data_IF_082263356076
#
_entry.id   IF_082263356076
#
_cell.length_a   1.000
_cell.length_b   1.000
_cell.length_c   1.000
_cell.angle_alpha   90.00
_cell.angle_beta   90.00
_cell.angle_gamma   90.00
#
_symmetry.space_group_name_H-M   'P 1'
#
loop_
_entity.id
_entity.type
_entity.pdbx_description
1 polymer ?
#
# COMPACT_ATOMS: atom_id res chain seq x y z
N UNK A 1 4.78 -15.90 -3.93
CA UNK A 1 3.49 -14.89 -3.81
C UNK A 1 4.77 -13.70 -2.68
N UNK A 2 3.99 -13.19 -1.60
CA UNK A 2 4.49 -12.51 -1.54
C UNK A 2 4.85 -12.58 0.33
N UNK A 3 4.69 -14.17 0.71
CA UNK A 3 5.26 -14.28 1.61
C UNK A 3 6.82 -14.92 1.44
N UNK A 4 6.89 -15.42 0.56
CA UNK A 4 8.69 -15.69 -0.05
C UNK A 4 9.29 -14.37 -0.24
N UNK A 5 8.90 -12.86 -0.26
CA UNK A 5 9.54 -11.85 -0.61
C UNK A 5 9.07 -10.94 0.65
N UNK A 6 8.48 -10.98 1.56
CA UNK A 6 8.23 -10.34 2.81
C UNK A 6 7.87 -11.21 3.78
N UNK A 7 8.24 -11.60 4.87
CA UNK A 7 7.86 -12.32 5.98
C UNK A 7 6.85 -11.04 6.95
N UNK A 8 5.99 -11.75 7.28
CA UNK A 8 5.23 -11.05 8.68
C UNK A 8 6.05 -10.41 9.88
N UNK A 9 7.35 -11.21 9.91
CA UNK A 9 7.90 -10.98 11.11
C UNK A 9 8.76 -9.81 10.62
N UNK A 10 9.41 -9.38 9.60
CA UNK A 10 10.04 -8.25 9.22
C UNK A 10 8.96 -7.07 8.93
N UNK A 11 7.84 -7.09 9.59
CA UNK A 11 6.89 -5.98 9.56
C UNK A 11 5.80 -5.64 10.58
N UNK A 12 6.15 -4.03 10.98
CA UNK A 12 5.74 -3.38 12.18
C UNK A 12 4.52 -2.69 11.82
N UNK A 13 3.18 -2.42 13.10
CA UNK A 13 2.15 -1.86 12.72
C UNK A 13 2.68 -0.16 13.05
N UNK A 14 1.83 0.71 11.85
CA UNK A 14 1.76 1.74 11.85
C UNK A 14 0.01 2.23 12.35
N UNK A 15 0.36 2.95 13.34
CA UNK A 15 -1.71 3.51 14.33
C UNK A 15 -1.31 5.01 14.45
N UNK A 16 -2.26 5.73 14.28
CA UNK A 16 -1.92 6.98 14.54
C UNK A 16 -3.49 7.44 15.56
N UNK A 17 -3.38 8.56 16.76
CA UNK A 17 -4.61 8.69 17.15
C UNK A 17 -4.71 10.43 17.01
N UNK A 18 -5.62 11.16 16.64
CA UNK A 18 -6.94 10.33 16.52
C UNK A 18 -6.83 9.49 15.56
N UNK A 19 -7.67 8.20 15.47
CA UNK A 19 -7.57 7.16 14.53
C UNK A 19 -8.00 7.41 12.95
N UNK A 20 -6.93 8.12 12.56
CA UNK A 20 -7.21 9.14 11.00
C UNK A 20 -6.32 7.94 10.10
N UNK A 21 -5.35 7.09 10.38
CA UNK A 21 -4.42 6.41 9.41
C UNK A 21 -4.40 4.79 10.51
N UNK A 22 -3.71 4.05 9.24
CA UNK A 22 -3.34 2.90 9.90
C UNK A 22 -2.26 2.74 8.51
N UNK A 23 -1.38 1.34 8.91
CA UNK A 23 -0.53 0.91 8.30
C UNK A 23 0.56 -0.38 8.43
N UNK A 24 1.06 -0.27 7.88
CA UNK A 24 2.73 -1.39 8.03
C UNK A 24 3.76 -0.55 7.53
N UNK A 25 4.81 -0.81 8.39
CA UNK A 25 6.63 -0.75 7.92
C UNK A 25 6.86 -1.95 7.38
N UNK A 26 7.97 -1.72 6.27
CA UNK A 26 8.74 -3.64 6.85
C UNK A 26 10.24 -2.81 6.89
N UNK A 27 10.56 -3.80 7.26
CA UNK A 27 12.63 -3.32 7.53
C UNK A 27 13.21 -4.04 6.76
N UNK A 28 12.75 -4.49 5.27
CA UNK A 28 13.84 -5.64 4.52
C UNK A 28 13.48 -4.96 3.11
N UNK A 29 12.74 -4.09 2.96
CA UNK A 29 12.65 -3.31 1.70
C UNK A 29 13.73 -3.39 0.61
N UNK A 30 13.79 -4.13 -0.36
CA UNK A 30 14.95 -4.49 -1.41
C UNK A 30 14.42 -4.80 -2.84
N UNK A 31 13.89 -3.64 -3.77
CA UNK A 31 13.41 -4.44 -4.80
C UNK A 31 14.50 -4.92 -5.90
N UNK A 32 14.32 -5.91 -6.38
CA UNK A 32 14.89 -6.36 -7.70
C UNK A 32 14.52 -6.02 -8.77
N UNK A 33 15.04 -4.40 -9.06
CA UNK A 33 14.65 -3.90 -10.57
C UNK A 33 15.90 -4.22 -11.04
N UNK A 34 16.21 -4.50 -12.29
CA UNK A 34 17.00 -5.04 -13.33
C UNK A 34 17.85 -3.88 -14.24
N UNK A 35 19.35 -3.71 -13.94
CA UNK A 35 19.75 -3.03 -14.79
C UNK A 35 21.16 -2.27 -14.43
N UNK A 36 21.71 -1.48 -14.87
CA UNK A 36 22.89 -0.69 -14.25
C UNK A 36 22.32 1.01 -13.52
N UNK A 37 20.99 1.15 -14.08
CA UNK A 37 20.54 2.05 -13.45
C UNK A 37 20.12 2.13 -12.05
N UNK A 38 20.01 2.74 -11.24
CA UNK A 38 19.21 2.93 -9.83
C UNK A 38 18.81 4.38 -9.67
N UNK A 39 17.28 4.56 -8.99
CA UNK A 39 16.62 5.42 -9.13
C UNK A 39 17.78 6.35 -7.78
N UNK A 40 17.22 7.73 -7.99
CA UNK A 40 17.89 8.65 -6.54
C UNK A 40 16.83 8.27 -5.22
N UNK A 41 17.83 8.31 -4.34
CA UNK A 41 17.14 7.96 -3.10
C UNK A 41 16.51 9.66 -2.43
N UNK A 42 16.10 10.14 -1.73
CA UNK A 42 15.49 10.92 -1.36
C UNK A 42 16.76 11.65 -0.33
N UNK A 43 17.05 13.13 -0.85
CA UNK A 43 17.78 13.51 -0.28
C UNK A 43 18.20 13.40 1.52
N UNK A 44 17.13 13.43 2.43
CA UNK A 44 17.32 13.06 4.03
C UNK A 44 16.86 12.22 4.07
N UNK A 45 16.82 11.04 3.21
CA UNK A 45 16.53 9.63 3.84
C UNK A 45 17.33 8.75 4.98
N UNK A 46 17.17 8.99 6.16
CA UNK A 46 17.78 8.52 7.37
C UNK A 46 19.11 6.91 6.86
N UNK A 47 20.30 7.35 6.54
CA UNK A 47 21.24 6.17 6.28
C UNK A 47 21.07 4.46 6.82
N UNK A 48 20.13 4.48 8.52
CA UNK A 48 20.13 3.59 9.16
C UNK A 48 18.68 2.98 8.68
N UNK A 49 17.82 3.58 7.69
CA UNK A 49 16.55 3.28 7.52
C UNK A 49 16.41 2.86 5.86
N UNK A 50 17.54 2.60 5.56
CA UNK A 50 17.47 2.25 3.74
C UNK A 50 16.79 0.90 3.32
N UNK A 51 16.44 0.32 4.24
CA UNK A 51 15.73 -0.94 3.86
C UNK A 51 14.49 -0.78 4.12
N UNK A 52 13.61 0.35 4.97
CA UNK A 52 12.80 0.47 5.23
C UNK A 52 11.94 1.29 4.01
N UNK A 53 10.58 0.20 4.25
CA UNK A 53 9.17 1.31 3.39
C UNK A 53 8.52 1.18 4.21
N UNK A 54 7.40 2.19 4.01
CA UNK A 54 6.06 2.36 4.62
C UNK A 54 4.68 2.46 3.96
N UNK A 55 3.56 1.59 4.47
CA UNK A 55 2.46 2.00 3.82
C UNK A 55 1.38 2.12 4.45
N UNK A 56 0.62 3.26 4.40
CA UNK A 56 -0.16 4.00 5.61
C UNK A 56 -1.04 4.41 4.18
N UNK A 57 -2.51 3.72 5.00
CA UNK A 57 -3.14 4.52 4.47
C UNK A 57 -3.91 5.40 5.30
N UNK A 58 -4.26 6.65 4.52
CA UNK A 58 -4.89 7.88 5.53
C UNK A 58 -6.47 7.96 5.35
N UNK A 59 -7.31 7.65 5.98
CA UNK A 59 -8.82 7.53 6.29
C UNK A 59 -9.29 8.99 5.75
N UNK A 60 -10.43 8.90 4.68
CA UNK A 60 -11.31 7.82 4.21
C UNK A 60 -10.64 6.76 3.09
N UNK A 61 -9.76 7.15 2.05
CA UNK A 61 -9.60 7.00 0.79
C UNK A 61 -8.28 7.18 0.29
N UNK A 62 -6.73 7.08 0.76
CA UNK A 62 -5.69 7.32 0.16
C UNK A 62 -4.94 6.64 0.88
N UNK A 63 -4.19 5.59 0.17
CA UNK A 63 -3.09 4.84 1.02
C UNK A 63 -1.14 5.81 -0.03
N UNK A 64 -0.29 5.82 0.77
CA UNK A 64 1.16 6.38 0.66
C UNK A 64 1.53 4.75 0.81
N UNK A 65 2.35 4.48 -0.15
CA UNK A 65 3.64 3.63 0.02
C UNK A 65 4.87 4.65 -0.32
N UNK A 66 5.77 4.59 0.48
CA UNK A 66 7.06 5.48 0.80
C UNK A 66 8.27 4.51 0.61
N UNK A 67 9.22 4.53 0.21
CA UNK A 67 10.43 3.96 -0.75
C UNK A 67 11.95 4.69 0.15
N UNK A 68 12.48 4.53 -0.20
CA UNK A 68 13.54 5.47 0.38
C UNK A 68 14.21 6.07 -1.43
N UNK A 69 13.49 5.55 -2.40
CA UNK A 69 13.73 6.10 -3.85
C UNK A 69 12.43 6.33 -4.80
N UNK A 70 11.38 6.23 -4.45
CA UNK A 70 10.31 6.66 -4.59
C UNK A 70 8.81 6.73 -3.55
N UNK A 71 8.00 7.71 -4.12
CA UNK A 71 6.91 7.01 -3.32
C UNK A 71 5.45 6.26 -4.48
N UNK A 72 4.44 5.88 -4.13
CA UNK A 72 2.98 5.66 -4.54
C UNK A 72 2.23 6.44 -3.67
N UNK A 73 0.94 7.43 -4.62
CA UNK A 73 -0.24 7.31 -3.79
C UNK A 73 -1.31 6.67 -4.22
N UNK A 74 -2.02 6.38 -3.90
CA UNK A 74 -3.32 5.34 -4.01
C UNK A 74 -4.04 5.89 -3.84
N UNK A 75 -5.73 5.77 -4.15
CA UNK A 75 -6.37 6.50 -3.82
C UNK A 75 -7.59 5.69 -4.38
N UNK A 76 -8.69 5.90 -3.71
CA UNK A 76 -10.03 5.00 -4.20
C UNK A 76 -11.50 6.35 -4.50
N UNK A 77 -11.74 5.91 -5.38
CA UNK A 77 -13.02 6.88 -6.22
C UNK A 77 -13.96 5.22 -5.84
N UNK A 78 -14.98 5.85 -5.03
CA UNK A 78 -16.26 5.33 -4.41
C UNK A 78 -17.11 5.67 -5.89
N UNK A 79 -17.17 4.84 -6.69
CA UNK A 79 -18.69 4.56 -7.75
C UNK A 79 -19.96 4.50 -7.13
N UNK A 80 -19.87 3.37 -6.87
CA UNK A 80 -21.48 2.91 -5.92
C UNK A 80 -21.06 1.68 -4.55
N UNK A 81 -21.52 1.42 -4.05
CA UNK A 81 -21.82 0.63 -3.11
C UNK A 81 -20.72 -0.78 -3.42
N UNK A 82 -20.72 -1.19 -4.63
CA UNK A 82 -20.38 -2.51 -5.26
C UNK A 82 -19.16 -1.94 -5.99
N UNK A 83 -18.89 -0.84 -6.60
CA UNK A 83 -18.05 -0.60 -7.27
C UNK A 83 -16.93 0.47 -7.24
N UNK A 84 -15.37 0.39 -6.71
CA UNK A 84 -14.19 1.46 -6.58
C UNK A 84 -13.35 1.43 -7.55
N UNK A 85 -13.16 2.66 -8.16
CA UNK A 85 -11.90 2.88 -9.09
C UNK A 85 -10.76 3.10 -8.16
N UNK A 86 -9.79 2.26 -7.83
CA UNK A 86 -8.38 2.21 -7.70
C UNK A 86 -7.46 3.21 -8.65
N UNK A 87 -7.05 4.61 -8.30
CA UNK A 87 -6.36 5.61 -9.19
C UNK A 87 -4.96 4.98 -8.09
N UNK A 88 -3.67 4.63 -9.10
CA UNK A 88 -2.42 4.56 -8.42
C UNK A 88 -1.42 5.49 -9.52
N UNK A 89 -0.61 6.22 -8.70
CA UNK A 89 0.80 7.67 -9.32
C UNK A 89 1.78 6.85 -8.49
N UNK A 90 2.89 6.85 -9.11
CA UNK A 90 4.57 6.58 -8.51
C UNK A 90 4.88 7.78 -9.27
N UNK A 91 5.62 8.13 -8.22
CA UNK A 91 6.70 9.28 -7.68
C UNK A 91 7.97 9.42 -8.00
N UNK A 92 8.58 9.55 -8.45
CA UNK A 92 10.02 9.52 -8.30
C UNK A 92 11.11 10.65 -8.16
N UNK A 93 12.08 10.75 -7.44
CA UNK A 93 13.06 11.66 -6.81
C UNK A 93 13.51 12.49 -8.20
N UNK A 94 13.36 13.48 -8.12
CA UNK A 94 14.21 14.33 -8.89
C UNK A 94 13.40 14.38 -10.40
N UNK A 95 13.44 15.53 -11.32
CA UNK A 95 12.76 15.88 -12.52
C UNK A 95 13.62 14.41 -13.47
N UNK A 96 14.76 13.97 -13.75
CA UNK A 96 15.87 13.45 -14.78
C UNK A 96 14.91 11.72 -14.10
N UNK A 97 14.87 11.33 -13.05
CA UNK A 97 14.15 10.07 -12.58
C UNK A 97 12.90 9.82 -13.47
N UNK A 98 12.05 11.01 -12.83
CA UNK A 98 10.75 10.95 -13.39
C UNK A 98 10.68 11.16 -15.02
N UNK A 99 10.84 12.06 -15.83
CA UNK A 99 11.34 12.27 -16.88
C UNK A 99 11.57 11.65 -17.96
N UNK A 100 12.74 11.74 -17.82
CA UNK A 100 13.96 11.31 -18.86
C UNK A 100 13.94 9.90 -19.35
N UNK A 101 14.79 9.79 -20.54
CA UNK A 101 14.49 8.69 -21.56
C UNK A 101 15.53 7.46 -20.48
N UNK A 102 16.64 8.14 -20.12
CA UNK A 102 17.32 6.97 -19.28
C UNK A 102 17.25 6.27 -17.95
N UNK A 103 15.69 6.79 -17.22
CA UNK A 103 14.91 5.68 -16.38
C UNK A 103 13.45 5.20 -16.85
N UNK A 104 13.27 5.46 -18.70
CA UNK A 104 12.17 4.95 -18.78
C UNK A 104 11.79 3.84 -18.31
N UNK A 105 13.32 2.75 -18.94
CA UNK A 105 13.07 1.20 -18.21
C UNK A 105 13.04 0.96 -17.17
N UNK A 106 13.24 1.57 -16.34
CA UNK A 106 13.30 1.53 -15.01
C UNK A 106 12.21 1.83 -14.47
N UNK A 107 11.21 2.50 -14.70
CA UNK A 107 10.03 3.22 -14.59
C UNK A 107 9.07 2.34 -15.24
N UNK A 108 9.11 1.42 -15.99
CA UNK A 108 8.48 0.02 -16.49
C UNK A 108 8.24 -0.49 -15.87
N UNK A 109 9.64 -1.37 -15.70
CA UNK A 109 9.89 -2.35 -14.01
C UNK A 109 9.25 -2.01 -12.92
N UNK A 110 9.50 -1.10 -12.07
CA UNK A 110 8.83 -0.64 -11.01
C UNK A 110 7.30 -0.29 -11.06
N UNK A 111 6.77 0.53 -12.41
CA UNK A 111 5.03 -0.08 -12.47
C UNK A 111 4.52 -1.26 -12.82
N UNK A 112 5.21 -2.37 -12.66
CA UNK A 112 4.95 -3.47 -13.04
C UNK A 112 5.08 -4.50 -11.83
N UNK A 113 6.14 -3.58 -11.48
CA UNK A 113 6.09 -4.66 -10.17
C UNK A 113 4.98 -4.19 -9.46
N UNK A 114 4.77 -2.94 -8.94
CA UNK A 114 3.65 -2.42 -7.96
C UNK A 114 2.12 -3.00 -8.47
N UNK A 115 2.35 -3.04 -9.70
CA UNK A 115 0.46 -3.33 -10.45
C UNK A 115 0.68 -4.68 -9.82
N UNK A 116 1.62 -5.70 -10.17
CA UNK A 116 1.39 -7.43 -10.11
C UNK A 116 1.26 -6.97 -8.25
N UNK A 117 1.66 -6.74 -7.64
CA UNK A 117 1.65 -6.68 -6.11
C UNK A 117 0.48 -6.32 -5.71
N UNK A 118 -0.18 -4.93 -6.05
CA UNK A 118 -1.71 -4.69 -6.39
C UNK A 118 -2.96 -5.36 -7.01
N UNK A 119 -2.78 -6.16 -8.13
CA UNK A 119 -3.30 -7.28 -8.61
C UNK A 119 -3.63 -8.66 -7.59
N UNK A 120 -3.05 -8.82 -6.99
CA UNK A 120 -3.15 -9.65 -6.05
C UNK A 120 -4.60 -9.92 -5.03
N UNK A 121 -4.72 -8.69 -4.60
CA UNK A 121 -5.68 -8.46 -3.63
C UNK A 121 -7.07 -8.06 -3.91
N UNK A 122 -6.93 -8.11 -5.33
CA UNK A 122 -8.34 -7.32 -6.08
C UNK A 122 -9.62 -9.29 -6.14
N UNK A 123 -8.91 -9.88 -6.65
CA UNK A 123 -9.51 -11.33 -6.49
C UNK A 123 -10.33 -11.49 -5.30
N UNK A 124 -9.41 -11.05 -4.11
CA UNK A 124 -9.69 -11.51 -2.35
C UNK A 124 -10.98 -10.51 -2.05
N UNK A 125 -10.94 -9.07 -2.67
CA UNK A 125 -11.90 -8.03 -2.02
C UNK A 125 -13.09 -8.42 -2.52
N UNK A 126 -13.26 -8.93 -3.91
CA UNK A 126 -14.54 -9.06 -4.92
C UNK A 126 -14.51 -10.24 -4.57
N UNK A 127 -14.30 -11.58 -3.82
CA UNK A 127 -14.55 -12.92 -3.28
C UNK A 127 -15.22 -12.27 -2.06
N UNK A 128 -14.65 -11.15 -1.18
CA UNK A 128 -15.25 -11.02 -0.12
C UNK A 128 -16.56 -10.09 -0.13
N UNK A 129 -16.90 -9.19 -0.86
CA UNK A 129 -17.85 -8.67 -1.37
C UNK A 129 -18.84 -9.61 -1.81
N UNK A 130 -18.80 -10.39 -2.50
CA UNK A 130 -19.67 -11.37 -3.00
C UNK A 130 -20.08 -12.41 -2.02
N UNK A 131 -19.09 -12.75 -1.00
CA UNK A 131 -19.54 -13.37 0.29
C UNK A 131 -20.88 -12.86 1.44
N UNK A 132 -20.38 -10.94 1.25
CA UNK A 132 -21.00 -10.45 2.48
C UNK A 132 -22.36 -10.12 1.90
N UNK A 133 -22.50 -10.31 0.65
CA UNK A 133 -23.76 -9.99 -0.39
C UNK A 133 -24.88 -11.13 0.41
N UNK A 134 -24.23 -12.53 0.44
CA UNK A 134 -25.39 -13.47 0.82
C UNK A 134 -25.68 -13.02 2.21
N UNK A 135 -27.44 -13.86 1.95
CA UNK A 135 -28.34 -13.26 3.44
C UNK A 135 -28.05 -14.15 4.54
N UNK A 136 -26.96 -15.41 4.08
CA UNK A 136 -26.52 -15.78 5.35
C UNK A 136 -25.50 -15.39 6.40
N UNK A 137 -24.58 -14.29 5.63
CA UNK A 137 -23.41 -13.61 6.55
C UNK A 137 -23.88 -12.70 7.41
N UNK A 138 -23.12 -13.00 8.91
CA UNK A 138 -23.33 -12.52 9.96
C UNK A 138 -22.73 -11.69 10.69
N UNK A 139 -21.92 -10.51 10.17
CA UNK A 139 -20.79 -9.62 10.58
C UNK A 139 -19.20 -9.78 11.03
N UNK A 140 -19.04 -11.41 10.43
CA UNK A 140 -17.66 -12.02 10.78
C UNK A 140 -16.83 -11.66 11.97
N UNK A 141 -15.74 -11.79 11.86
CA UNK A 141 -15.02 -11.51 13.19
C UNK A 141 -13.81 -11.08 12.92
N UNK A 142 -12.68 -10.00 13.98
CA UNK A 142 -11.34 -9.67 13.76
C UNK A 142 -10.44 -10.48 14.13
N UNK A 143 -9.58 -10.78 13.97
CA UNK A 143 -8.32 -11.19 15.01
C UNK A 143 -7.84 -10.30 15.45
N UNK A 144 -7.81 -10.45 17.19
CA UNK A 144 -6.94 -9.52 18.01
C UNK A 144 -5.54 -9.55 17.69
N UNK A 145 -4.84 -10.37 16.77
CA UNK A 145 -3.36 -10.10 16.70
C UNK A 145 -3.49 -9.62 14.87
N UNK A 146 -3.79 -10.42 14.07
CA UNK A 146 -3.66 -9.57 12.33
C UNK A 146 -4.69 -8.61 12.29
N UNK A 147 -5.61 -8.36 12.58
CA UNK A 147 -6.91 -7.47 12.06
C UNK A 147 -6.90 -5.76 12.63
N UNK A 148 -5.80 -5.46 13.50
CA UNK A 148 -5.80 -4.34 14.38
C UNK A 148 -5.81 -3.02 13.36
N UNK A 149 -5.36 -3.24 12.48
CA UNK A 149 -5.40 -1.82 11.63
C UNK A 149 -6.77 -1.77 10.71
N UNK A 150 -7.38 -2.82 10.03
CA UNK A 150 -8.78 -2.76 9.88
C UNK A 150 -9.73 -2.61 10.78
N UNK A 151 -9.58 -3.03 11.46
CA UNK A 151 -10.66 -2.77 13.39
C UNK A 151 -10.24 -1.38 13.16
N UNK A 152 -9.40 -0.69 13.62
CA UNK A 152 -9.18 0.88 13.27
C UNK A 152 -10.17 1.53 12.54
N UNK A 153 -9.71 1.36 11.60
CA UNK A 153 -10.85 1.57 10.29
C UNK A 153 -11.90 1.39 10.69
N UNK A 154 -12.59 0.48 11.16
CA UNK A 154 -13.79 0.57 11.32
C UNK A 154 -14.32 1.23 12.20
N UNK A 155 -13.53 1.26 13.41
CA UNK A 155 -13.69 2.21 14.42
C UNK A 155 -13.77 3.66 13.99
N UNK A 156 -13.37 3.90 12.83
CA UNK A 156 -12.93 5.09 11.99
C UNK A 156 -14.60 5.40 11.32
N UNK A 157 -14.94 4.37 10.57
CA UNK A 157 -16.03 4.76 10.14
C UNK A 157 -17.30 4.93 10.86
N UNK A 158 -17.32 3.95 11.71
CA UNK A 158 -18.48 3.77 12.70
C UNK A 158 -18.87 5.43 13.25
N UNK A 159 -17.59 6.03 13.53
CA UNK A 159 -17.80 7.31 14.90
C UNK A 159 -17.40 8.72 13.68
N UNK A 160 -17.29 8.20 12.42
CA UNK A 160 -17.67 9.44 11.18
C UNK A 160 -18.41 9.78 10.62
N UNK A 161 -19.03 8.31 10.39
CA UNK A 161 -19.93 8.66 8.65
C UNK A 161 -21.21 7.79 8.77
N UNK A 162 -21.25 7.12 10.30
CA UNK A 162 -22.60 6.37 10.65
C UNK A 162 -23.35 7.41 11.76
#
# INVERSE_FOLDING_TARGET
GLNTYSKISDHYHIQGLPNRFAGQGTVVYNPRLKGKNKFPCFPNWPKNKINIAEYVALFPNVMLGIHKDHYYAYWLEPVNHELTIEHMEIYYVGNEAANSKKFKTLRKQNLKLWYGVQSEDVGIIEGMQEGRNSPAYNGGNFSPIMDNPTHHFHKWVATNLV
#
